data_IF_551259564023
#
_entry.id   IF_551259564023
#
_cell.length_a   1.000
_cell.length_b   1.000
_cell.length_c   1.000
_cell.angle_alpha   90.00
_cell.angle_beta   90.00
_cell.angle_gamma   90.00
#
_symmetry.space_group_name_H-M   'P 1'
#
loop_
_entity.id
_entity.type
_entity.pdbx_description
1 polymer ?
#
# COMPACT_ATOMS: atom_id res chain seq x y z
N UNK A 1 -17.56 23.08 5.37
CA UNK A 1 -17.23 22.53 6.85
C UNK A 1 -16.34 23.55 7.58
N UNK A 2 -16.68 23.89 9.18
CA UNK A 2 -16.26 24.61 10.49
C UNK A 2 -14.77 23.55 10.72
N UNK A 3 -13.37 23.78 10.92
CA UNK A 3 -12.17 22.99 10.98
C UNK A 3 -12.61 21.84 12.39
N UNK A 4 -13.29 22.39 13.10
CA UNK A 4 -13.35 21.33 14.14
C UNK A 4 -14.07 20.02 14.29
N UNK A 5 -14.67 19.48 12.93
CA UNK A 5 -15.92 18.59 13.10
C UNK A 5 -15.61 17.63 12.51
N UNK A 6 -14.43 17.05 11.45
CA UNK A 6 -13.47 15.97 10.90
C UNK A 6 -14.21 14.50 11.75
N UNK A 7 -14.14 14.34 12.93
CA UNK A 7 -14.30 13.39 13.49
C UNK A 7 -13.43 11.84 13.37
N UNK A 8 -14.12 11.00 13.44
CA UNK A 8 -13.44 9.72 12.86
C UNK A 8 -13.89 9.17 11.51
N UNK A 9 -12.75 8.96 10.87
CA UNK A 9 -12.90 9.12 9.29
C UNK A 9 -13.25 7.58 9.05
N UNK A 10 -14.27 6.68 8.37
CA UNK A 10 -14.08 5.49 7.90
C UNK A 10 -13.79 5.46 6.44
N UNK A 11 -12.64 4.79 6.05
CA UNK A 11 -12.15 4.32 5.14
C UNK A 11 -12.50 2.71 4.48
N UNK A 12 -12.81 2.91 3.46
CA UNK A 12 -13.62 1.77 2.42
C UNK A 12 -11.93 1.34 2.54
N UNK A 13 -12.70 -0.31 1.83
CA UNK A 13 -11.55 -1.42 1.45
C UNK A 13 -10.92 -0.94 0.35
N UNK A 14 -9.69 -1.12 -0.01
CA UNK A 14 -8.95 -0.40 -1.28
C UNK A 14 -8.74 -1.46 -2.09
N UNK A 15 -9.06 -2.43 -2.40
CA UNK A 15 -8.37 -3.95 -3.11
C UNK A 15 -7.74 -3.53 -4.46
N UNK A 16 -6.33 -3.91 -4.86
CA UNK A 16 -5.79 -3.33 -5.80
C UNK A 16 -5.74 -4.48 -6.85
N UNK A 17 -5.70 -4.39 -7.72
CA UNK A 17 -5.01 -5.46 -9.07
C UNK A 17 -3.95 -5.74 -8.94
N UNK A 18 -3.49 -7.04 -9.54
CA UNK A 18 -1.98 -7.05 -9.87
C UNK A 18 -1.73 -8.43 -10.52
N UNK A 19 -0.59 -8.59 -11.19
CA UNK A 19 -0.57 -9.74 -12.17
C UNK A 19 -0.32 -10.76 -11.48
N UNK A 20 -0.16 -10.75 -10.43
CA UNK A 20 -0.07 -12.06 -9.31
C UNK A 20 -1.26 -12.14 -8.12
N UNK A 21 -1.54 -13.56 -8.11
CA UNK A 21 -2.80 -14.13 -7.82
C UNK A 21 -2.77 -13.93 -5.93
N UNK A 22 -3.49 -13.88 -5.38
CA UNK A 22 -3.96 -14.00 -4.10
C UNK A 22 -5.15 -13.40 -3.20
N UNK A 23 -4.76 -13.34 -1.96
CA UNK A 23 -6.11 -12.24 -1.41
C UNK A 23 -7.37 -13.07 -0.02
N UNK A 24 -7.57 -14.33 -0.43
CA UNK A 24 -7.77 -15.35 0.24
C UNK A 24 -8.25 -14.81 1.45
N UNK A 25 -7.00 -14.77 2.45
CA UNK A 25 -6.18 -14.19 4.02
C UNK A 25 -7.52 -12.99 3.80
N UNK A 26 -7.20 -12.26 3.08
CA UNK A 26 -8.15 -10.77 3.04
C UNK A 26 -9.51 -10.68 2.97
N UNK A 27 -9.55 -12.08 2.24
CA UNK A 27 -11.20 -11.93 2.33
C UNK A 27 -11.75 -12.97 3.52
N UNK A 28 -11.13 -13.67 3.92
CA UNK A 28 -11.25 -14.51 5.38
C UNK A 28 -11.43 -13.26 6.11
N UNK A 29 -10.49 -12.41 6.24
CA UNK A 29 -10.30 -11.16 7.41
C UNK A 29 -11.37 -10.09 7.18
N UNK A 30 -12.12 -9.48 6.00
CA UNK A 30 -13.17 -8.99 5.62
C UNK A 30 -14.56 -9.71 5.78
N UNK A 31 -14.90 -11.33 6.80
CA UNK A 31 -15.57 -11.97 6.78
C UNK A 31 -16.50 -11.84 5.33
N UNK A 32 -15.82 -11.82 4.18
CA UNK A 32 -16.61 -12.71 2.98
C UNK A 32 -16.60 -14.18 2.90
N UNK A 33 -18.35 -14.56 2.66
CA UNK A 33 -18.31 -15.83 2.70
C UNK A 33 -18.18 -17.16 2.41
N UNK A 34 -17.54 -16.79 0.87
CA UNK A 34 -16.78 -17.77 0.12
C UNK A 34 -15.38 -16.93 -0.26
N UNK A 35 -14.54 -17.24 0.51
CA UNK A 35 -13.00 -16.22 0.28
C UNK A 35 -12.58 -16.80 -0.96
N UNK A 36 -11.84 -16.45 -1.62
CA UNK A 36 -11.03 -16.84 -3.10
C UNK A 36 -9.84 -16.37 -3.26
N UNK A 37 -9.13 -16.67 -4.18
CA UNK A 37 -7.93 -16.39 -4.38
C UNK A 37 -8.12 -15.28 -6.17
N UNK A 38 -7.58 -14.39 -6.09
CA UNK A 38 -8.15 -13.18 -7.16
C UNK A 38 -6.78 -12.47 -7.55
N UNK A 39 -7.01 -11.78 -8.86
CA UNK A 39 -6.07 -10.61 -9.01
C UNK A 39 -6.00 -9.31 -8.36
N UNK A 40 -6.83 -9.37 -7.37
CA UNK A 40 -6.67 -8.48 -6.15
C UNK A 40 -6.05 -8.82 -5.07
N UNK A 41 -4.75 -9.37 -4.74
CA UNK A 41 -3.72 -9.80 -3.62
C UNK A 41 -3.91 -8.81 -2.80
N UNK A 42 -3.55 -7.48 -2.83
CA UNK A 42 -3.59 -6.61 -2.00
C UNK A 42 -4.57 -5.54 -1.54
N UNK A 43 -4.58 -4.74 -0.02
CA UNK A 43 -6.08 -4.37 0.36
C UNK A 43 -4.79 -2.75 0.69
N UNK A 44 -5.21 -1.69 -0.06
CA UNK A 44 -4.65 -0.53 0.39
C UNK A 44 -5.23 -0.02 1.69
N UNK A 45 -4.85 0.15 2.74
CA UNK A 45 -5.95 0.74 4.05
C UNK A 45 -6.06 2.20 4.35
N UNK A 46 -5.17 3.29 3.59
CA UNK A 46 -4.99 4.72 4.10
C UNK A 46 -3.91 4.90 2.77
N UNK A 47 -4.15 4.66 1.51
CA UNK A 47 -3.71 5.40 -0.19
C UNK A 47 -4.15 6.58 -0.51
N UNK A 48 -2.68 6.92 -0.71
CA UNK A 48 -3.19 8.31 -1.92
C UNK A 48 -2.01 8.18 -2.81
N UNK A 49 -1.93 6.94 -3.13
CA UNK A 49 -0.90 6.51 -3.99
C UNK A 49 -1.52 5.88 -5.25
N UNK A 50 -1.14 6.16 -6.69
CA UNK A 50 -1.76 5.33 -7.75
C UNK A 50 -0.69 4.17 -8.13
N UNK A 51 -1.95 3.32 -8.38
CA UNK A 51 -1.26 1.96 -8.63
C UNK A 51 -1.04 2.11 -10.33
N UNK A 52 0.09 1.70 -10.53
CA UNK A 52 0.11 1.18 -12.00
C UNK A 52 -0.46 0.18 -12.49
N UNK A 53 -1.28 -0.17 -13.16
CA UNK A 53 -1.80 -1.13 -14.03
C UNK A 53 -1.45 -1.17 -14.86
N UNK A 54 -2.00 -2.90 -15.59
CA UNK A 54 -1.54 -3.33 -16.92
C UNK A 54 -2.06 -2.57 -18.25
N UNK A 55 -3.29 -1.39 -17.76
CA UNK A 55 -3.54 -0.70 -18.60
C UNK A 55 -3.72 1.01 -18.05
N UNK A 56 -2.31 1.42 -17.40
CA UNK A 56 -1.96 2.56 -17.04
C UNK A 56 -1.81 2.82 -15.87
N UNK A 57 -2.57 4.27 -15.27
CA UNK A 57 -2.40 4.61 -14.02
C UNK A 57 -3.91 4.42 -13.67
N UNK A 58 -4.23 4.04 -12.20
CA UNK A 58 -5.35 4.41 -12.04
C UNK A 58 -5.69 4.97 -11.02
N UNK A 59 -7.14 5.82 -10.52
CA UNK A 59 -7.28 6.17 -9.08
C UNK A 59 -7.91 4.84 -8.28
N UNK A 60 -7.95 4.21 -8.57
CA UNK A 60 -8.93 2.93 -7.91
C UNK A 60 -8.18 2.37 -6.60
N UNK A 61 -6.64 2.77 -6.57
CA UNK A 61 -6.20 2.30 -5.80
C UNK A 61 -5.72 3.72 -4.15
N UNK A 62 -6.60 4.95 -4.45
CA UNK A 62 -6.77 5.73 -3.47
C UNK A 62 -7.73 5.12 -3.24
N UNK A 63 -7.65 5.17 -1.46
CA UNK A 63 -8.79 4.92 -0.34
C UNK A 63 -10.10 5.45 -0.59
N UNK A 64 -11.06 5.34 -1.19
CA UNK A 64 -12.20 5.93 -0.60
C UNK A 64 -12.46 6.07 0.62
N UNK A 65 -13.69 7.35 0.93
CA UNK A 65 -13.99 7.86 2.31
C UNK A 65 -15.69 7.75 2.01
N UNK A 66 -16.34 7.68 3.28
CA UNK A 66 -18.19 7.88 2.75
C UNK A 66 -18.35 8.77 3.95
N UNK A 67 -17.78 9.39 5.26
CA UNK A 67 -17.84 9.84 6.29
C UNK A 67 -18.14 11.38 5.88
N UNK A 68 -17.68 12.12 4.68
CA UNK A 68 -17.56 13.82 4.62
C UNK A 68 -18.75 13.98 3.25
N UNK A 69 -19.79 13.98 3.26
CA UNK A 69 -20.08 14.72 1.89
C UNK A 69 -19.02 15.53 0.83
N UNK A 70 -19.88 15.53 -0.19
CA UNK A 70 -18.38 15.46 -1.52
C UNK A 70 -16.97 15.49 -1.35
N UNK A 71 -16.70 14.83 -0.21
CA UNK A 71 -15.27 13.95 -0.65
C UNK A 71 -15.45 12.73 -0.89
N UNK A 72 -14.88 12.34 -1.82
CA UNK A 72 -15.02 11.07 -2.28
C UNK A 72 -13.47 9.85 -1.73
N UNK A 73 -12.42 10.78 -1.55
CA UNK A 73 -11.73 10.29 -1.56
C UNK A 73 -10.57 10.91 -0.21
N UNK A 74 -9.42 10.06 0.46
CA UNK A 74 -8.60 10.70 1.19
C UNK A 74 -7.56 11.24 0.94
N UNK A 75 -7.30 11.22 -0.68
CA UNK A 75 -5.95 12.65 -1.28
C UNK A 75 -7.38 13.91 -1.22
N UNK A 76 -8.13 14.07 -1.98
CA UNK A 76 -9.05 14.91 -1.79
C UNK A 76 -9.75 15.25 -0.16
N UNK A 77 -9.51 14.86 0.82
CA UNK A 77 -9.31 14.98 2.15
C UNK A 77 -8.77 15.71 3.04
N UNK A 78 -7.38 15.11 2.35
CA UNK A 78 -6.15 16.20 2.87
C UNK A 78 -5.54 17.28 2.29
N UNK A 79 -6.04 17.01 1.17
CA UNK A 79 -5.94 18.88 -0.02
C UNK A 79 -6.91 19.37 0.93
N UNK A 80 -8.36 19.37 1.38
CA UNK A 80 -8.91 20.06 2.16
C UNK A 80 -8.65 20.43 3.60
N UNK A 81 -8.20 19.33 4.18
CA UNK A 81 -7.92 19.59 5.54
C UNK A 81 -6.64 19.43 5.74
N UNK A 82 -5.51 19.81 5.55
CA UNK A 82 -3.98 19.11 5.44
C UNK A 82 -3.57 19.15 7.06
N UNK A 83 -3.32 19.96 7.62
CA UNK A 83 -3.49 20.38 9.08
C UNK A 83 -3.98 19.68 10.05
N UNK A 84 -5.00 19.36 10.35
CA UNK A 84 -6.63 18.74 11.07
C UNK A 84 -6.24 17.43 10.70
N UNK A 85 -6.05 16.68 9.15
CA UNK A 85 -5.39 15.29 9.41
C UNK A 85 -4.10 14.52 9.60
N UNK A 86 -2.90 15.67 9.02
CA UNK A 86 -1.95 15.20 9.09
C UNK A 86 -0.85 16.02 10.27
N UNK A 87 -1.81 17.25 10.95
CA UNK A 87 -1.18 18.13 11.56
C UNK A 87 -0.31 19.03 11.28
N UNK A 88 -0.18 20.35 11.89
CA UNK A 88 0.69 21.72 11.98
C UNK A 88 1.78 21.37 11.54
N UNK A 89 2.54 20.57 12.60
CA UNK A 89 4.13 20.00 12.28
C UNK A 89 4.61 19.77 11.55
N UNK A 90 3.61 18.58 11.36
CA UNK A 90 4.08 17.46 10.25
C UNK A 90 3.59 18.53 8.50
N UNK A 91 2.84 19.42 8.57
CA UNK A 91 2.35 19.82 7.48
C UNK A 91 3.65 20.98 6.84
N UNK A 92 4.17 21.29 7.81
CA UNK A 92 5.16 22.71 7.66
C UNK A 92 6.60 21.64 7.31
N UNK A 93 6.81 20.56 7.88
CA UNK A 93 7.76 19.86 7.38
C UNK A 93 8.16 18.86 6.21
N UNK A 94 6.88 18.66 5.74
CA UNK A 94 6.76 17.77 4.87
C UNK A 94 5.75 18.06 3.71
N UNK A 95 5.20 19.12 4.03
CA UNK A 95 3.45 18.94 3.32
C UNK A 95 2.64 18.40 3.62
N UNK A 96 1.73 18.52 2.38
CA UNK A 96 0.31 17.84 2.47
C UNK A 96 0.54 16.07 2.33
N UNK A 97 2.07 15.33 2.10
CA UNK A 97 1.69 14.39 1.25
C UNK A 97 1.79 13.82 2.39
N UNK A 98 0.72 12.56 2.61
CA UNK A 98 0.94 11.44 3.34
C UNK A 98 2.37 10.63 3.99
N UNK A 99 3.29 10.39 2.55
CA UNK A 99 4.25 10.17 2.54
C UNK A 99 4.13 8.63 3.21
N UNK A 100 3.28 7.70 3.50
CA UNK A 100 3.35 6.24 3.58
C UNK A 100 1.92 5.90 2.83
N UNK A 101 2.40 4.21 3.03
CA UNK A 101 1.19 3.50 1.96
C UNK A 101 1.31 2.16 3.15
N UNK A 102 0.05 2.03 3.52
CA UNK A 102 0.10 1.23 4.52
C UNK A 102 -1.13 -0.53 3.33
N UNK A 103 -0.32 -1.58 3.65
CA UNK A 103 -0.88 -2.42 2.74
C UNK A 103 -1.29 -3.61 3.76
N UNK A 104 -2.06 -4.24 3.39
CA UNK A 104 -2.66 -5.66 3.85
C UNK A 104 -2.21 -6.50 2.58
N UNK A 105 -1.49 -7.59 2.43
CA UNK A 105 -1.30 -8.46 1.08
C UNK A 105 -1.19 -9.94 1.51
N UNK A 106 -1.39 -10.57 0.29
CA UNK A 106 -2.07 -12.42 1.20
C UNK A 106 -1.74 -12.45 -0.93
N UNK A 107 -0.17 -13.11 -1.11
CA UNK A 107 0.06 -13.85 -2.38
C UNK A 107 -0.15 -15.17 -1.87
N UNK A 108 -0.58 -15.83 -3.51
CA UNK A 108 -1.10 -17.33 -3.56
C UNK A 108 0.30 -17.86 -4.41
N UNK A 109 1.19 -16.90 -4.62
CA UNK A 109 2.52 -17.40 -5.72
C UNK A 109 3.49 -16.83 -5.19
N UNK A 110 4.78 -17.42 -5.39
CA UNK A 110 6.02 -16.42 -4.97
C UNK A 110 6.13 -15.05 -6.17
N UNK A 111 6.44 -14.31 -5.05
CA UNK A 111 6.69 -12.86 -5.96
C UNK A 111 8.13 -12.74 -6.50
N UNK A 112 8.05 -11.80 -7.35
CA UNK A 112 9.72 -12.00 -7.89
C UNK A 112 10.93 -11.03 -6.45
N UNK A 113 11.70 -11.46 -7.32
CA UNK A 113 13.02 -11.26 -6.22
C UNK A 113 13.09 -9.34 -6.80
N UNK A 114 13.47 -8.80 -6.16
CA UNK A 114 13.33 -7.44 -5.84
C UNK A 114 13.80 -6.28 -4.77
N UNK A 115 14.46 -5.30 -5.07
CA UNK A 115 14.80 -4.78 -3.85
C UNK A 115 14.32 -3.07 -4.52
N UNK A 116 15.35 -2.18 -3.26
CA UNK A 116 13.81 -0.74 -3.43
C UNK A 116 14.93 0.33 -3.35
N UNK A 117 14.61 1.70 -3.85
CA UNK A 117 15.60 2.53 -4.28
C UNK A 117 15.53 3.40 -3.51
N UNK A 118 17.10 3.88 -2.44
CA UNK A 118 16.88 5.27 -1.55
C UNK A 118 16.15 6.40 -1.94
N UNK A 119 16.23 7.23 -1.42
CA UNK A 119 15.90 8.77 -1.95
C UNK A 119 16.30 9.25 -3.20
N UNK A 120 18.14 8.90 -3.09
CA UNK A 120 19.25 9.58 -3.72
C UNK A 120 18.82 8.90 -4.88
N UNK A 121 18.75 7.71 -5.22
CA UNK A 121 19.15 6.79 -6.13
C UNK A 121 17.13 7.31 -6.99
N UNK A 122 16.30 7.36 -6.16
CA UNK A 122 14.96 7.43 -6.52
C UNK A 122 14.74 9.24 -7.38
N UNK A 123 15.55 10.33 -6.93
CA UNK A 123 15.66 11.36 -7.29
C UNK A 123 16.48 11.76 -8.65
N UNK A 124 17.42 10.76 -8.60
CA UNK A 124 18.69 11.05 -9.70
C UNK A 124 17.94 9.85 -10.84
N UNK A 125 17.41 8.87 -11.03
CA UNK A 125 17.16 8.23 -11.59
C UNK A 125 15.66 7.98 -12.03
N UNK A 126 14.92 7.91 -10.80
CA UNK A 126 13.27 7.92 -10.83
C UNK A 126 12.28 8.76 -11.28
N UNK A 127 12.69 9.96 -11.20
CA UNK A 127 11.91 11.63 -10.94
C UNK A 127 11.44 11.18 -9.68
N UNK A 128 11.73 10.48 -8.72
CA UNK A 128 10.42 10.68 -7.55
C UNK A 128 11.69 11.07 -5.76
N UNK A 129 11.17 11.92 -5.47
CA UNK A 129 11.52 12.38 -4.07
C UNK A 129 11.20 11.17 -3.15
N UNK A 130 10.78 9.92 -3.25
CA UNK A 130 10.50 8.84 -2.99
C UNK A 130 11.32 7.60 -2.56
N UNK A 131 12.37 7.06 -1.53
CA UNK A 131 12.62 5.87 -1.59
C UNK A 131 11.21 4.66 -1.28
N UNK A 132 12.01 3.47 -0.94
CA UNK A 132 10.77 2.47 -0.57
C UNK A 132 11.36 1.70 0.71
N UNK A 133 11.55 2.54 1.97
CA UNK A 133 11.70 1.74 2.87
C UNK A 133 10.57 1.01 3.32
N UNK A 134 10.43 -0.17 3.86
CA UNK A 134 9.18 -0.88 4.19
C UNK A 134 9.83 -2.00 5.26
N UNK A 135 8.32 -2.21 6.26
CA UNK A 135 8.37 -2.98 7.38
C UNK A 135 7.28 -4.09 7.38
N UNK A 136 7.28 -5.41 7.39
CA UNK A 136 6.63 -6.06 7.88
C UNK A 136 5.95 -6.60 8.88
N UNK A 137 5.06 -7.20 9.44
CA UNK A 137 4.24 -7.40 10.21
C UNK A 137 3.53 -8.85 9.76
N UNK A 138 4.09 -9.96 9.99
CA UNK A 138 3.33 -11.33 9.76
C UNK A 138 2.27 -11.62 10.27
N UNK A 139 0.89 -11.33 9.85
CA UNK A 139 -0.21 -11.45 11.35
C UNK A 139 -1.02 -13.05 10.85
N UNK A 140 -0.89 -13.80 9.61
CA UNK A 140 -1.51 -14.77 9.18
C UNK A 140 -1.31 -15.57 7.89
N UNK A 141 -0.78 -16.59 8.42
CA UNK A 141 -0.25 -17.16 6.93
C UNK A 141 -0.78 -18.47 6.36
N UNK A 142 -0.86 -19.57 5.47
CA UNK A 142 -1.16 -20.38 5.12
C UNK A 142 -0.45 -21.21 4.16
N UNK A 143 -0.73 -22.62 3.84
CA UNK A 143 -0.02 -23.20 2.86
C UNK A 143 -0.29 -23.39 1.74
N UNK A 144 0.36 -23.52 0.69
CA UNK A 144 -0.46 -23.65 -0.77
C UNK A 144 0.28 -24.54 -1.29
N UNK A 145 -0.79 -25.98 -1.35
CA UNK A 145 -0.12 -26.95 -2.21
C UNK A 145 0.63 -27.73 -0.71
N UNK A 146 1.48 -28.08 -1.31
CA UNK A 146 2.95 -28.50 -0.24
C UNK A 146 3.68 -27.63 0.15
N UNK A 147 3.23 -26.34 -0.18
CA UNK A 147 4.83 -25.45 -0.03
C UNK A 147 4.02 -24.51 1.37
N UNK A 148 5.26 -24.35 2.31
CA UNK A 148 5.28 -24.02 3.87
C UNK A 148 5.15 -22.34 3.54
N UNK A 149 4.60 -21.51 4.02
CA UNK A 149 4.73 -19.56 3.66
C UNK A 149 6.56 -19.83 4.16
N UNK A 150 6.94 -18.57 3.10
CA UNK A 150 8.13 -18.25 3.42
C UNK A 150 8.57 -16.75 3.03
N UNK A 151 9.56 -16.14 3.61
CA UNK A 151 10.00 -15.17 3.33
C UNK A 151 11.59 -15.13 2.46
N UNK A 152 12.07 -14.10 1.83
CA UNK A 152 13.09 -14.17 1.34
C UNK A 152 13.95 -13.00 1.88
N UNK A 153 15.13 -12.80 2.48
CA UNK A 153 15.77 -11.49 2.42
C UNK A 153 16.91 -11.77 2.47
N UNK A 154 17.87 -10.42 1.51
CA UNK A 154 19.07 -10.56 1.94
C UNK A 154 19.88 -11.19 0.43
N UNK A 155 21.09 -11.60 0.56
CA UNK A 155 22.53 -12.62 0.31
C UNK A 155 22.71 -13.42 0.91
N UNK A 156 23.06 -14.49 0.29
CA UNK A 156 23.88 -15.56 1.06
C UNK A 156 25.37 -15.11 1.39
N UNK A 157 25.78 -15.30 2.57
CA UNK A 157 27.33 -15.13 2.89
C UNK A 157 27.86 -15.28 1.50
N UNK A 158 28.83 -14.08 1.05
CA UNK A 158 30.30 -14.30 0.08
C UNK A 158 30.13 -14.22 -1.33
N UNK A 159 28.23 -13.87 -1.07
CA UNK A 159 27.96 -12.99 -2.61
C UNK A 159 28.42 -11.52 -2.90
N UNK A 160 29.27 -11.42 -3.84
CA UNK A 160 29.24 -10.19 -4.43
C UNK A 160 28.77 -9.68 -5.93
N UNK A 161 28.87 -8.71 -6.18
CA UNK A 161 28.39 -8.15 -7.41
C UNK A 161 29.38 -8.79 -8.45
N UNK A 162 30.01 -9.38 -8.97
CA UNK A 162 30.91 -10.08 -9.93
C UNK A 162 30.53 -10.97 -10.14
N UNK A 163 29.86 -11.98 -8.89
CA UNK A 163 29.46 -12.92 -8.84
C UNK A 163 27.42 -13.04 -9.72
N UNK A 164 27.06 -11.99 -9.73
CA UNK A 164 25.97 -12.14 -10.48
C UNK A 164 26.02 -11.93 -12.21
#
# INVERSE_FOLDING_TARGET
MKKNNIGIIQILPTRVFRIYRGGYLLEKFRGTKNPQDSDYPEDWILSTVKAIQPYGISDESISKIQTIKDIENLEVLIKHFPEDILGKGYVRKFGNSLNLLVKLLDSSIRLPLQTHPCKMFSRKYLNSDFGKAEAWYIFATRKIGKENPYVLIGFKPGITKDIM
#
